data_IF_350643215140
#
_entry.id   IF_350643215140
#
_cell.length_a   1.000
_cell.length_b   1.000
_cell.length_c   1.000
_cell.angle_alpha   90.00
_cell.angle_beta   90.00
_cell.angle_gamma   90.00
#
_symmetry.space_group_name_H-M   'P 1'
#
loop_
_entity.id
_entity.type
_entity.pdbx_description
1 polymer ?
2 polymer ?
3 non-polymer ?
4 non-polymer ?
5 water ?
#
# COMPACT_ATOMS: atom_id res chain seq x y z
N UNK A 1 -9.56 2.21 -9.99
CA UNK A 1 -8.47 1.35 -9.44
C UNK A 1 -7.75 2.12 -8.33
N UNK A 2 -6.69 1.50 -7.79
CA UNK A 2 -5.91 2.10 -6.72
C UNK A 2 -5.42 3.50 -7.10
N UNK A 3 -5.27 3.73 -8.39
CA UNK A 3 -4.81 5.02 -8.92
C UNK A 3 -5.79 6.16 -8.60
N UNK A 4 -7.07 5.99 -8.94
CA UNK A 4 -8.08 7.02 -8.66
C UNK A 4 -8.34 7.20 -7.16
N UNK A 5 -8.51 6.07 -6.47
CA UNK A 5 -8.77 6.07 -5.03
C UNK A 5 -7.66 6.79 -4.28
N UNK A 6 -6.42 6.56 -4.69
CA UNK A 6 -5.31 7.22 -4.05
C UNK A 6 -5.31 8.72 -4.24
N UNK A 7 -5.76 9.15 -5.41
CA UNK A 7 -5.84 10.58 -5.73
C UNK A 7 -6.87 11.21 -4.82
N UNK A 8 -7.99 10.51 -4.64
CA UNK A 8 -9.08 10.98 -3.78
C UNK A 8 -8.58 11.10 -2.34
N UNK A 9 -7.87 10.08 -1.89
CA UNK A 9 -7.35 10.09 -0.53
C UNK A 9 -6.44 11.28 -0.31
N UNK A 10 -5.56 11.56 -1.26
CA UNK A 10 -4.67 12.70 -1.11
C UNK A 10 -5.47 14.01 -1.08
N UNK A 11 -6.37 14.15 -2.02
CA UNK A 11 -7.25 15.31 -2.12
C UNK A 11 -8.04 15.62 -0.81
N UNK A 12 -8.58 14.56 -0.22
CA UNK A 12 -9.40 14.68 0.99
C UNK A 12 -8.64 14.72 2.31
N UNK A 13 -7.48 14.08 2.37
CA UNK A 13 -6.72 14.03 3.62
C UNK A 13 -5.40 14.78 3.62
N UNK A 14 -4.87 15.06 2.43
CA UNK A 14 -3.59 15.74 2.35
C UNK A 14 -2.47 14.76 2.63
N UNK A 15 -2.81 13.48 2.74
CA UNK A 15 -1.83 12.42 2.99
C UNK A 15 -1.76 11.51 1.76
N UNK A 16 -0.58 10.96 1.50
CA UNK A 16 -0.40 10.03 0.37
C UNK A 16 -0.99 8.71 0.86
N UNK A 17 -1.91 8.13 0.10
CA UNK A 17 -2.53 6.88 0.52
C UNK A 17 -1.49 5.84 0.90
N UNK A 18 -0.41 5.77 0.12
CA UNK A 18 0.70 4.87 0.41
C UNK A 18 1.79 5.85 0.80
N UNK A 19 2.41 5.68 1.98
CA UNK A 19 2.24 4.63 3.01
C UNK A 19 1.31 4.96 4.18
N UNK A 20 0.66 6.12 4.16
CA UNK A 20 -0.22 6.52 5.27
C UNK A 20 -1.38 5.58 5.59
N UNK A 21 -2.06 5.08 4.56
CA UNK A 21 -3.21 4.19 4.76
C UNK A 21 -3.06 2.79 4.16
N UNK A 22 -1.83 2.39 3.85
CA UNK A 22 -1.63 1.08 3.23
C UNK A 22 -1.22 -0.06 4.19
N UNK A 23 -0.94 0.27 5.44
CA UNK A 23 -0.56 -0.75 6.43
C UNK A 23 -1.21 -0.39 7.75
N UNK A 24 -2.29 0.37 7.66
CA UNK A 24 -3.00 0.85 8.84
C UNK A 24 -4.04 -0.11 9.43
N UNK A 25 -3.90 -0.36 10.72
CA UNK A 25 -4.82 -1.23 11.42
C UNK A 25 -4.97 -2.61 10.80
N UNK A 26 -6.14 -3.20 11.02
CA UNK A 26 -6.45 -4.54 10.53
C UNK A 26 -7.05 -4.58 9.13
N UNK A 27 -7.69 -3.49 8.70
CA UNK A 27 -8.34 -3.49 7.39
C UNK A 27 -7.81 -2.58 6.30
N UNK A 28 -6.92 -1.66 6.64
CA UNK A 28 -6.35 -0.75 5.63
C UNK A 28 -5.09 -1.39 5.06
N UNK A 29 -5.30 -2.37 4.19
CA UNK A 29 -4.20 -3.09 3.57
C UNK A 29 -4.83 -4.26 2.85
N UNK A 30 -4.17 -5.41 2.86
CA UNK A 30 -4.72 -6.58 2.19
C UNK A 30 -5.49 -7.46 3.18
N UNK A 31 -5.10 -7.37 4.45
CA UNK A 31 -5.74 -8.18 5.49
C UNK A 31 -7.26 -8.10 5.49
N UNK A 32 -7.90 -9.04 6.17
CA UNK A 32 -9.34 -9.04 6.21
C UNK A 32 -9.96 -9.68 7.43
N UNK A 33 -9.54 -9.28 8.62
CA UNK A 33 -10.13 -9.86 9.83
C UNK A 33 -9.83 -9.15 11.14
N UNK A 34 -10.60 -9.51 12.15
CA UNK A 34 -10.43 -8.93 13.46
C UNK A 34 -11.30 -7.70 13.64
N UNK A 35 -11.28 -7.14 14.84
CA UNK A 35 -12.06 -5.94 15.13
C UNK A 35 -11.28 -4.71 14.68
N UNK A 36 -11.90 -3.85 13.85
CA UNK A 36 -11.21 -2.65 13.40
C UNK A 36 -10.66 -1.91 14.63
N UNK A 37 -9.45 -1.38 14.52
CA UNK A 37 -8.80 -0.69 15.64
C UNK A 37 -9.42 0.65 16.05
N UNK A 38 -9.86 1.44 15.08
CA UNK A 38 -10.46 2.74 15.36
C UNK A 38 -11.36 3.18 14.22
N UNK A 39 -11.77 4.45 14.22
CA UNK A 39 -12.65 4.99 13.18
C UNK A 39 -12.05 4.89 11.78
N UNK A 40 -10.76 5.22 11.66
CA UNK A 40 -10.10 5.15 10.36
C UNK A 40 -10.10 3.72 9.85
N UNK A 41 -9.80 2.79 10.74
CA UNK A 41 -9.77 1.37 10.40
C UNK A 41 -11.16 0.89 9.98
N UNK A 42 -12.19 1.42 10.63
CA UNK A 42 -13.56 1.04 10.27
C UNK A 42 -13.87 1.56 8.86
N UNK A 43 -13.24 2.68 8.48
CA UNK A 43 -13.46 3.23 7.14
C UNK A 43 -13.03 2.18 6.12
N UNK A 44 -11.88 1.55 6.37
CA UNK A 44 -11.38 0.53 5.46
C UNK A 44 -12.29 -0.69 5.50
N UNK A 45 -12.81 -1.02 6.69
CA UNK A 45 -13.71 -2.18 6.80
C UNK A 45 -14.90 -1.97 5.88
N UNK A 46 -15.55 -0.82 6.01
CA UNK A 46 -16.71 -0.48 5.19
C UNK A 46 -16.33 -0.48 3.71
N UNK A 47 -15.12 -0.04 3.40
CA UNK A 47 -14.67 -0.01 2.02
C UNK A 47 -14.57 -1.43 1.48
N UNK A 48 -14.06 -2.36 2.29
CA UNK A 48 -13.97 -3.75 1.86
C UNK A 48 -15.36 -4.31 1.60
N UNK A 49 -16.29 -4.00 2.50
CA UNK A 49 -17.66 -4.47 2.34
C UNK A 49 -18.31 -3.94 1.06
N UNK A 50 -18.02 -2.70 0.71
CA UNK A 50 -18.57 -2.07 -0.49
C UNK A 50 -18.03 -2.81 -1.73
N UNK A 51 -16.71 -2.93 -1.84
CA UNK A 51 -16.06 -3.64 -2.94
C UNK A 51 -16.53 -5.10 -2.95
N UNK A 52 -16.79 -5.62 -1.76
CA UNK A 52 -17.23 -7.00 -1.63
C UNK A 52 -18.63 -7.22 -2.17
N UNK A 53 -19.35 -6.13 -2.39
CA UNK A 53 -20.69 -6.21 -2.90
C UNK A 53 -20.76 -5.80 -4.36
N UNK A 54 -19.60 -5.83 -5.02
CA UNK A 54 -19.48 -5.52 -6.44
C UNK A 54 -18.90 -6.77 -7.13
N UNK A 55 -19.55 -7.94 -6.97
CA UNK A 55 -19.11 -9.22 -7.55
C UNK A 55 -18.95 -9.18 -9.06
N UNK A 56 -19.83 -8.44 -9.72
CA UNK A 56 -19.79 -8.34 -11.16
C UNK A 56 -18.71 -7.40 -11.67
N UNK A 57 -17.90 -6.86 -10.77
CA UNK A 57 -16.85 -5.91 -11.16
C UNK A 57 -15.42 -6.26 -10.79
N UNK A 58 -14.52 -5.33 -11.12
CA UNK A 58 -13.09 -5.43 -10.84
C UNK A 58 -12.63 -4.12 -10.22
N UNK A 59 -12.97 -3.90 -8.93
CA UNK A 59 -12.62 -2.70 -8.18
C UNK A 59 -11.20 -2.17 -8.33
N UNK A 60 -10.22 -2.98 -7.95
CA UNK A 60 -8.81 -2.59 -7.99
C UNK A 60 -8.18 -2.31 -9.35
N UNK A 61 -8.80 -2.77 -10.44
CA UNK A 61 -8.20 -2.54 -11.75
C UNK A 61 -9.00 -1.65 -12.71
N UNK A 62 -10.32 -1.69 -12.61
CA UNK A 62 -11.16 -0.90 -13.50
C UNK A 62 -10.97 0.61 -13.29
N UNK A 63 -10.50 1.29 -14.33
CA UNK A 63 -10.27 2.73 -14.29
C UNK A 63 -11.59 3.48 -14.49
N UNK A 64 -11.78 4.52 -13.68
CA UNK A 64 -12.98 5.33 -13.76
C UNK A 64 -12.55 6.78 -13.72
N UNK A 65 -13.50 7.67 -13.97
CA UNK A 65 -13.22 9.10 -13.97
C UNK A 65 -14.16 9.82 -13.01
N UNK A 66 -13.71 10.98 -12.53
CA UNK A 66 -14.50 11.78 -11.59
C UNK A 66 -13.95 13.19 -11.57
N UNK A 67 -14.69 14.12 -10.96
CA UNK A 67 -14.22 15.49 -10.87
C UNK A 67 -14.79 16.21 -9.65
N UNK A 68 -14.17 17.32 -9.28
CA UNK A 68 -14.63 18.08 -8.13
C UNK A 68 -15.48 19.27 -8.56
N UNK A 69 -16.61 19.44 -7.89
CA UNK A 69 -17.56 20.50 -8.17
C UNK A 69 -17.95 21.19 -6.86
N UNK A 70 -17.41 22.39 -6.64
CA UNK A 70 -17.69 23.14 -5.42
C UNK A 70 -16.95 22.52 -4.24
N UNK A 71 -15.85 21.83 -4.53
CA UNK A 71 -15.06 21.21 -3.49
C UNK A 71 -15.46 19.80 -3.13
N UNK A 72 -16.56 19.31 -3.70
CA UNK A 72 -17.03 17.96 -3.40
C UNK A 72 -16.82 17.02 -4.59
N UNK A 73 -16.30 15.83 -4.29
CA UNK A 73 -16.04 14.81 -5.30
C UNK A 73 -17.33 14.49 -6.06
N UNK A 74 -17.23 14.37 -7.37
CA UNK A 74 -18.39 14.04 -8.19
C UNK A 74 -18.02 12.93 -9.16
N UNK A 75 -18.59 11.75 -8.96
CA UNK A 75 -18.30 10.63 -9.85
C UNK A 75 -18.93 10.90 -11.21
N UNK A 76 -18.10 10.83 -12.26
CA UNK A 76 -18.58 11.05 -13.62
C UNK A 76 -19.53 9.90 -13.93
N UNK A 77 -19.90 9.75 -15.20
CA UNK A 77 -20.80 8.66 -15.56
C UNK A 77 -20.11 7.71 -16.53
N UNK A 78 -19.73 6.55 -16.01
CA UNK A 78 -19.09 5.54 -16.83
C UNK A 78 -20.00 4.33 -16.83
N UNK A 79 -19.40 3.15 -16.84
CA UNK A 79 -20.21 1.92 -16.82
C UNK A 79 -20.78 1.79 -15.41
N UNK A 80 -21.73 0.89 -15.25
CA UNK A 80 -22.33 0.66 -13.94
C UNK A 80 -21.23 0.42 -12.92
N UNK A 81 -20.31 -0.47 -13.26
CA UNK A 81 -19.20 -0.81 -12.38
C UNK A 81 -18.34 0.41 -12.02
N UNK A 82 -18.04 1.23 -13.02
CA UNK A 82 -17.21 2.40 -12.81
C UNK A 82 -17.82 3.40 -11.82
N UNK A 83 -19.14 3.60 -11.92
CA UNK A 83 -19.81 4.52 -11.02
C UNK A 83 -19.93 3.95 -9.61
N UNK A 84 -20.14 2.64 -9.50
CA UNK A 84 -20.27 2.02 -8.19
C UNK A 84 -18.91 1.95 -7.48
N UNK A 85 -17.86 1.65 -8.25
CA UNK A 85 -16.52 1.59 -7.68
C UNK A 85 -16.12 3.00 -7.23
N UNK A 86 -16.40 3.99 -8.06
CA UNK A 86 -16.08 5.38 -7.73
C UNK A 86 -16.77 5.81 -6.44
N UNK A 87 -18.03 5.40 -6.28
CA UNK A 87 -18.79 5.74 -5.08
C UNK A 87 -18.20 5.08 -3.84
N UNK A 88 -17.82 3.82 -3.96
CA UNK A 88 -17.21 3.13 -2.81
C UNK A 88 -15.95 3.89 -2.37
N UNK A 89 -15.13 4.31 -3.33
CA UNK A 89 -13.90 5.05 -3.04
C UNK A 89 -14.19 6.43 -2.42
N UNK A 90 -15.18 7.14 -2.97
CA UNK A 90 -15.56 8.45 -2.48
C UNK A 90 -15.96 8.38 -1.00
N UNK A 91 -16.79 7.40 -0.66
CA UNK A 91 -17.24 7.21 0.70
C UNK A 91 -16.07 6.97 1.65
N UNK A 92 -15.08 6.21 1.21
CA UNK A 92 -13.92 5.93 2.07
C UNK A 92 -13.03 7.14 2.23
N UNK A 93 -12.72 7.81 1.12
CA UNK A 93 -11.87 9.01 1.12
C UNK A 93 -12.40 10.05 2.08
N UNK A 94 -13.71 10.27 2.03
CA UNK A 94 -14.37 11.23 2.91
C UNK A 94 -14.39 10.73 4.35
N UNK A 95 -14.53 9.41 4.52
CA UNK A 95 -14.54 8.83 5.85
C UNK A 95 -13.19 9.09 6.51
N UNK A 96 -12.11 8.92 5.73
CA UNK A 96 -10.76 9.12 6.23
C UNK A 96 -10.56 10.57 6.73
N UNK A 97 -11.08 11.53 5.96
CA UNK A 97 -10.95 12.94 6.31
C UNK A 97 -11.76 13.28 7.55
N UNK A 98 -12.97 12.75 7.63
CA UNK A 98 -13.85 13.02 8.77
C UNK A 98 -13.23 12.53 10.07
N UNK A 99 -12.37 11.53 9.98
CA UNK A 99 -11.73 10.95 11.16
C UNK A 99 -10.22 11.16 11.27
N UNK A 100 -9.69 12.15 10.55
CA UNK A 100 -8.25 12.43 10.63
C UNK A 100 -7.98 12.74 12.08
N UNK A 101 -9.02 13.26 12.71
CA UNK A 101 -9.05 13.66 14.09
C UNK A 101 -8.51 12.59 15.04
N UNK A 102 -8.77 11.34 14.72
CA UNK A 102 -8.32 10.23 15.56
C UNK A 102 -7.32 9.29 14.91
N UNK A 103 -6.72 9.70 13.81
CA UNK A 103 -5.73 8.88 13.15
C UNK A 103 -4.53 8.74 14.11
N UNK A 104 -4.13 7.49 14.38
CA UNK A 104 -3.01 7.21 15.29
C UNK A 104 -1.83 6.58 14.59
N UNK A 105 -0.65 7.16 14.80
CA UNK A 105 0.56 6.62 14.18
C UNK A 105 0.85 5.20 14.64
N UNK A 106 0.45 4.87 15.86
CA UNK A 106 0.71 3.55 16.42
C UNK A 106 0.06 2.40 15.67
N UNK A 107 -0.90 2.71 14.80
CA UNK A 107 -1.58 1.68 14.02
C UNK A 107 -0.97 1.50 12.63
N UNK A 108 0.05 2.29 12.34
CA UNK A 108 0.75 2.18 11.07
C UNK A 108 1.64 0.95 11.14
N UNK A 109 1.87 0.29 10.00
CA UNK A 109 2.71 -0.91 9.93
C UNK A 109 2.21 -1.96 10.93
N UNK A 110 0.89 -2.02 11.10
CA UNK A 110 0.25 -2.95 12.03
C UNK A 110 0.40 -4.42 11.64
N UNK A 111 0.94 -5.26 12.54
CA UNK A 111 1.14 -6.70 12.30
C UNK A 111 -0.20 -7.41 12.12
N UNK A 112 -0.36 -8.13 11.00
CA UNK A 112 -1.61 -8.82 10.73
C UNK A 112 -1.95 -9.92 11.74
N UNK A 113 -0.93 -10.53 12.36
CA UNK A 113 -1.22 -11.58 13.33
C UNK A 113 -1.98 -11.06 14.52
N UNK A 114 -1.92 -9.74 14.75
CA UNK A 114 -2.65 -9.15 15.87
C UNK A 114 -4.13 -8.99 15.56
N UNK A 115 -4.53 -9.42 14.35
CA UNK A 115 -5.93 -9.34 13.93
C UNK A 115 -6.49 -10.74 13.65
N UNK A 116 -7.43 -11.16 14.48
CA UNK A 116 -8.05 -12.47 14.31
C UNK A 116 -9.56 -12.42 14.53
N UNK A 117 -10.27 -13.26 13.79
CA UNK A 117 -11.72 -13.30 13.89
C UNK A 117 -12.38 -12.67 12.68
N UNK A 118 -13.43 -13.31 12.18
CA UNK A 118 -14.13 -12.78 11.02
C UNK A 118 -15.25 -11.85 11.48
N UNK A 119 -15.29 -10.66 10.89
CA UNK A 119 -16.31 -9.67 11.20
C UNK A 119 -17.16 -9.50 9.95
N UNK A 120 -18.30 -10.18 9.93
CA UNK A 120 -19.21 -10.16 8.79
C UNK A 120 -19.76 -8.78 8.42
N UNK A 121 -19.84 -8.52 7.12
CA UNK A 121 -20.36 -7.26 6.58
C UNK A 121 -21.86 -7.12 6.75
N UNK B 1 18.61 4.74 -2.02
CA UNK B 1 19.06 3.79 -3.07
C UNK B 1 19.09 2.37 -2.51
N UNK B 2 19.55 1.40 -3.33
CA UNK B 2 19.59 0.01 -2.86
C UNK B 2 20.61 -0.21 -1.74
N UNK B 3 21.59 0.66 -1.62
CA UNK B 3 22.57 0.49 -0.54
C UNK B 3 21.84 0.66 0.79
N UNK B 4 21.05 1.73 0.92
CA UNK B 4 20.29 1.97 2.16
C UNK B 4 19.18 0.94 2.34
N UNK B 5 18.36 0.76 1.30
CA UNK B 5 17.24 -0.19 1.34
C UNK B 5 17.76 -1.59 1.63
N UNK B 6 18.86 -1.96 0.99
CA UNK B 6 19.45 -3.27 1.21
C UNK B 6 19.96 -3.47 2.64
N UNK B 7 20.42 -2.40 3.27
CA UNK B 7 20.90 -2.48 4.64
C UNK B 7 19.72 -2.71 5.58
N UNK B 8 18.60 -2.03 5.31
CA UNK B 8 17.41 -2.18 6.13
C UNK B 8 16.90 -3.61 6.02
N UNK B 9 16.87 -4.12 4.79
CA UNK B 9 16.39 -5.48 4.55
C UNK B 9 17.23 -6.51 5.30
N UNK B 10 18.55 -6.37 5.24
CA UNK B 10 19.44 -7.30 5.93
C UNK B 10 19.24 -7.23 7.43
N UNK B 11 19.10 -6.01 7.95
CA UNK B 11 18.91 -5.80 9.39
C UNK B 11 17.57 -6.31 9.89
N UNK B 12 16.54 -6.22 9.06
CA UNK B 12 15.21 -6.65 9.46
C UNK B 12 14.86 -8.11 9.18
N UNK B 13 15.41 -8.67 8.11
CA UNK B 13 15.10 -10.05 7.71
C UNK B 13 16.24 -11.06 7.81
N UNK B 14 17.47 -10.58 7.83
CA UNK B 14 18.60 -11.49 7.88
C UNK B 14 18.93 -12.02 6.48
N UNK B 15 18.25 -11.49 5.47
CA UNK B 15 18.47 -11.91 4.07
C UNK B 15 19.13 -10.77 3.28
N UNK B 16 19.80 -11.12 2.18
CA UNK B 16 20.43 -10.12 1.33
C UNK B 16 19.42 -9.69 0.28
N UNK B 17 19.25 -8.39 0.08
CA UNK B 17 18.29 -7.89 -0.90
C UNK B 17 18.42 -8.64 -2.23
N UNK B 18 19.66 -8.80 -2.69
CA UNK B 18 19.94 -9.56 -3.91
C UNK B 18 20.60 -10.81 -3.32
N UNK B 19 20.08 -12.00 -3.61
CA UNK B 19 18.94 -12.41 -4.44
C UNK B 19 17.57 -12.61 -3.77
N UNK B 20 17.52 -12.65 -2.45
CA UNK B 20 16.26 -12.91 -1.76
C UNK B 20 15.03 -12.09 -2.11
N UNK B 21 15.22 -10.81 -2.41
CA UNK B 21 14.07 -9.97 -2.74
C UNK B 21 14.21 -9.27 -4.10
N UNK B 22 15.13 -9.76 -4.93
CA UNK B 22 15.33 -9.17 -6.27
C UNK B 22 14.84 -10.12 -7.36
N UNK B 23 14.49 -11.34 -6.95
CA UNK B 23 13.98 -12.34 -7.88
C UNK B 23 12.99 -13.20 -7.11
N UNK B 24 11.88 -12.59 -6.71
CA UNK B 24 10.85 -13.28 -5.94
C UNK B 24 9.49 -12.79 -6.39
N UNK B 25 8.62 -13.71 -6.81
CA UNK B 25 7.29 -13.35 -7.25
C UNK B 25 7.25 -12.47 -8.48
N UNK B 26 6.18 -11.68 -8.60
CA UNK B 26 6.01 -10.78 -9.74
C UNK B 26 6.59 -9.39 -9.53
N UNK B 27 6.62 -8.91 -8.28
CA UNK B 27 7.10 -7.56 -8.02
C UNK B 27 8.41 -7.37 -7.24
N UNK B 28 8.91 -8.41 -6.58
CA UNK B 28 10.16 -8.26 -5.84
C UNK B 28 11.30 -8.37 -6.83
N UNK B 29 11.68 -7.22 -7.37
CA UNK B 29 12.72 -7.13 -8.37
C UNK B 29 12.38 -5.94 -9.25
N UNK B 30 12.37 -6.13 -10.58
CA UNK B 30 12.07 -5.03 -11.49
C UNK B 30 11.01 -5.37 -12.53
N UNK B 31 10.19 -6.37 -12.24
CA UNK B 31 9.14 -6.79 -13.15
C UNK B 31 7.93 -5.87 -13.26
N UNK B 32 7.34 -5.52 -12.12
CA UNK B 32 6.17 -4.65 -12.13
C UNK B 32 5.04 -5.08 -13.07
N UNK B 33 4.62 -6.34 -12.97
CA UNK B 33 3.55 -6.86 -13.82
C UNK B 33 2.86 -8.08 -13.22
N UNK B 34 1.53 -8.10 -13.29
CA UNK B 34 0.78 -9.25 -12.78
C UNK B 34 0.12 -9.07 -11.42
N UNK B 35 -0.28 -10.18 -10.82
CA UNK B 35 -0.93 -10.19 -9.50
C UNK B 35 0.08 -10.70 -8.48
N UNK B 36 0.33 -9.92 -7.41
CA UNK B 36 1.28 -10.39 -6.40
C UNK B 36 0.94 -11.82 -5.99
N UNK B 37 1.96 -12.67 -5.86
CA UNK B 37 1.77 -14.08 -5.51
C UNK B 37 1.47 -14.39 -4.05
N UNK B 38 2.12 -13.69 -3.13
CA UNK B 38 1.87 -13.93 -1.71
C UNK B 38 2.07 -12.65 -0.90
N UNK B 39 2.12 -12.77 0.42
CA UNK B 39 2.29 -11.60 1.28
C UNK B 39 3.58 -10.83 0.98
N UNK B 40 4.69 -11.54 0.84
CA UNK B 40 5.96 -10.87 0.55
C UNK B 40 5.89 -10.13 -0.78
N UNK B 41 5.27 -10.74 -1.78
CA UNK B 41 5.14 -10.14 -3.11
C UNK B 41 4.27 -8.88 -3.04
N UNK B 42 3.27 -8.90 -2.17
CA UNK B 42 2.40 -7.75 -2.02
C UNK B 42 3.20 -6.61 -1.40
N UNK B 43 4.13 -6.95 -0.51
CA UNK B 43 4.97 -5.93 0.13
C UNK B 43 5.75 -5.20 -0.97
N UNK B 44 6.25 -5.93 -1.96
CA UNK B 44 7.02 -5.35 -3.05
C UNK B 44 6.15 -4.51 -3.98
N UNK B 45 4.95 -4.99 -4.25
CA UNK B 45 4.01 -4.27 -5.10
C UNK B 45 3.73 -2.92 -4.47
N UNK B 46 3.50 -2.92 -3.16
CA UNK B 46 3.24 -1.68 -2.44
C UNK B 46 4.45 -0.74 -2.48
N UNK B 47 5.65 -1.31 -2.43
CA UNK B 47 6.88 -0.52 -2.47
C UNK B 47 7.01 0.17 -3.83
N UNK B 48 6.62 -0.53 -4.90
CA UNK B 48 6.70 0.04 -6.24
C UNK B 48 5.72 1.21 -6.34
N UNK B 49 4.50 1.00 -5.86
CA UNK B 49 3.46 2.02 -5.87
C UNK B 49 3.90 3.23 -5.05
N UNK B 50 4.57 2.97 -3.92
CA UNK B 50 5.06 4.03 -3.05
C UNK B 50 6.00 4.93 -3.85
N UNK B 51 6.94 4.29 -4.55
CA UNK B 51 7.90 5.00 -5.39
C UNK B 51 7.19 5.76 -6.50
N UNK B 52 6.12 5.15 -7.03
CA UNK B 52 5.35 5.75 -8.11
C UNK B 52 4.66 7.07 -7.78
N UNK B 53 4.52 7.37 -6.49
CA UNK B 53 3.89 8.60 -6.07
C UNK B 53 4.94 9.70 -5.90
N UNK B 54 6.20 9.37 -6.24
CA UNK B 54 7.31 10.30 -6.14
C UNK B 54 7.92 10.56 -7.51
N UNK B 55 7.14 11.16 -8.43
CA UNK B 55 7.55 11.49 -9.80
C UNK B 55 8.84 12.28 -9.93
N UNK B 56 8.96 13.34 -9.13
CA UNK B 56 10.13 14.21 -9.18
C UNK B 56 11.32 13.69 -8.37
N UNK B 57 11.26 12.42 -7.95
CA UNK B 57 12.34 11.84 -7.18
C UNK B 57 12.93 10.65 -7.94
N UNK B 58 14.08 10.16 -7.48
CA UNK B 58 14.71 9.01 -8.12
C UNK B 58 15.29 8.05 -7.09
N UNK B 59 14.46 7.17 -6.53
CA UNK B 59 14.81 6.17 -5.52
C UNK B 59 16.06 5.37 -5.85
N UNK B 60 16.20 5.01 -7.12
CA UNK B 60 17.33 4.22 -7.60
C UNK B 60 18.69 4.81 -7.23
N UNK B 61 18.83 6.14 -7.30
CA UNK B 61 20.10 6.77 -6.99
C UNK B 61 20.02 7.85 -5.93
N UNK B 62 18.83 8.06 -5.38
CA UNK B 62 18.65 9.07 -4.34
C UNK B 62 19.01 8.45 -2.99
N UNK B 63 20.18 8.83 -2.46
CA UNK B 63 20.63 8.30 -1.17
C UNK B 63 20.22 9.19 -0.01
N UNK B 64 19.79 8.56 1.08
CA UNK B 64 19.36 9.28 2.27
C UNK B 64 20.04 8.67 3.48
N UNK B 65 19.75 9.22 4.65
CA UNK B 65 20.33 8.71 5.88
C UNK B 65 19.26 8.25 6.86
N UNK B 66 19.53 7.15 7.54
CA UNK B 66 18.60 6.62 8.54
C UNK B 66 19.42 6.06 9.71
N UNK B 67 18.82 6.06 10.89
CA UNK B 67 19.51 5.57 12.08
C UNK B 67 18.59 4.62 12.83
N UNK B 68 19.15 3.95 13.83
CA UNK B 68 18.42 3.00 14.67
C UNK B 68 18.24 3.59 16.06
N UNK B 69 16.99 3.77 16.47
CA UNK B 69 16.70 4.33 17.79
C UNK B 69 15.62 3.53 18.51
N UNK B 70 15.91 3.12 19.73
CA UNK B 70 14.96 2.35 20.52
C UNK B 70 14.58 1.11 19.71
N UNK B 71 15.55 0.60 18.95
CA UNK B 71 15.35 -0.58 18.13
C UNK B 71 14.66 -0.37 16.78
N UNK B 72 14.09 0.82 16.57
CA UNK B 72 13.38 1.11 15.33
C UNK B 72 14.14 1.99 14.34
N UNK B 73 13.77 1.87 13.07
CA UNK B 73 14.36 2.65 12.00
C UNK B 73 13.84 4.08 12.03
N UNK B 74 14.75 5.04 11.93
CA UNK B 74 14.38 6.44 11.95
C UNK B 74 14.92 7.10 10.69
N UNK B 75 14.02 7.64 9.88
CA UNK B 75 14.39 8.33 8.66
C UNK B 75 14.74 9.76 9.09
N UNK B 76 16.02 10.09 9.01
CA UNK B 76 16.50 11.41 9.39
C UNK B 76 15.95 12.51 8.48
N UNK B 77 15.76 13.70 9.04
CA UNK B 77 15.22 14.82 8.28
C UNK B 77 16.14 15.21 7.12
N UNK B 78 15.61 15.13 5.91
CA UNK B 78 16.38 15.48 4.73
C UNK B 78 15.47 16.17 3.73
N UNK B 79 15.75 16.02 2.44
CA UNK B 79 14.90 16.63 1.43
C UNK B 79 13.58 15.84 1.42
N UNK B 80 12.55 16.44 0.83
CA UNK B 80 11.25 15.77 0.74
C UNK B 80 11.39 14.41 0.05
N UNK B 81 12.20 14.36 -1.00
CA UNK B 81 12.43 13.12 -1.73
C UNK B 81 13.18 12.10 -0.87
N UNK B 82 14.16 12.55 -0.10
CA UNK B 82 14.91 11.63 0.75
C UNK B 82 14.03 11.08 1.86
N UNK B 83 13.18 11.94 2.42
CA UNK B 83 12.27 11.56 3.49
C UNK B 83 11.29 10.49 3.02
N UNK B 84 10.55 10.80 1.96
CA UNK B 84 9.56 9.89 1.40
C UNK B 84 10.12 8.60 0.84
N UNK B 85 11.29 8.63 0.22
CA UNK B 85 11.88 7.40 -0.29
C UNK B 85 12.30 6.53 0.89
N UNK B 86 12.83 7.16 1.93
CA UNK B 86 13.25 6.41 3.12
C UNK B 86 12.04 5.74 3.77
N UNK B 87 10.92 6.46 3.85
CA UNK B 87 9.71 5.90 4.45
C UNK B 87 9.16 4.76 3.60
N UNK B 88 9.35 4.85 2.29
CA UNK B 88 8.89 3.78 1.40
C UNK B 88 9.73 2.54 1.68
N UNK B 89 11.04 2.72 1.81
CA UNK B 89 11.93 1.58 2.04
C UNK B 89 11.70 0.96 3.41
N UNK B 90 11.52 1.80 4.42
CA UNK B 90 11.28 1.34 5.79
C UNK B 90 10.03 0.49 5.88
N UNK B 91 8.95 0.99 5.29
CA UNK B 91 7.69 0.26 5.29
C UNK B 91 7.84 -1.10 4.61
N UNK B 92 8.59 -1.16 3.52
CA UNK B 92 8.79 -2.41 2.80
C UNK B 92 9.62 -3.43 3.60
N UNK B 93 10.72 -2.97 4.20
CA UNK B 93 11.59 -3.85 4.96
C UNK B 93 10.87 -4.46 6.17
N UNK B 94 10.05 -3.66 6.83
CA UNK B 94 9.29 -4.14 7.99
C UNK B 94 8.26 -5.13 7.48
N UNK B 95 7.60 -4.78 6.37
CA UNK B 95 6.61 -5.66 5.77
C UNK B 95 7.26 -7.02 5.49
N UNK B 96 8.47 -7.00 4.94
CA UNK B 96 9.19 -8.25 4.66
C UNK B 96 9.36 -9.03 5.97
N UNK B 97 9.84 -8.36 7.00
CA UNK B 97 10.07 -9.02 8.28
C UNK B 97 8.78 -9.64 8.81
N UNK B 98 7.71 -8.86 8.80
CA UNK B 98 6.42 -9.31 9.29
C UNK B 98 5.89 -10.54 8.56
N UNK B 99 6.32 -10.74 7.31
CA UNK B 99 5.85 -11.87 6.52
C UNK B 99 6.87 -12.96 6.23
N UNK B 100 7.94 -13.02 7.02
CA UNK B 100 8.97 -14.04 6.85
C UNK B 100 8.42 -15.45 7.00
N UNK B 101 7.33 -15.56 7.75
CA UNK B 101 6.67 -16.83 8.02
C UNK B 101 6.07 -17.48 6.78
N UNK B 102 5.83 -16.68 5.73
CA UNK B 102 5.26 -17.24 4.51
C UNK B 102 6.18 -17.07 3.30
N UNK B 103 7.41 -16.65 3.55
CA UNK B 103 8.38 -16.49 2.47
C UNK B 103 8.79 -17.89 2.03
N UNK B 104 8.60 -18.20 0.75
CA UNK B 104 8.97 -19.52 0.23
C UNK B 104 9.78 -19.47 -1.06
N UNK B 105 10.75 -20.37 -1.15
CA UNK B 105 11.63 -20.46 -2.29
C UNK B 105 10.85 -20.84 -3.55
N UNK B 106 9.60 -21.23 -3.36
CA UNK B 106 8.73 -21.59 -4.46
C UNK B 106 8.63 -20.43 -5.43
N UNK B 107 8.68 -19.21 -4.89
CA UNK B 107 8.56 -18.01 -5.72
C UNK B 107 9.85 -17.31 -6.11
N UNK B 108 11.00 -17.93 -5.86
CA UNK B 108 12.26 -17.31 -6.26
C UNK B 108 12.43 -17.63 -7.73
N UNK B 109 13.05 -16.73 -8.49
CA UNK B 109 13.27 -16.93 -9.93
C UNK B 109 11.95 -17.35 -10.59
N UNK B 110 10.92 -16.57 -10.31
CA UNK B 110 9.58 -16.83 -10.82
C UNK B 110 9.42 -16.44 -12.30
N UNK B 111 8.90 -17.36 -13.12
CA UNK B 111 8.66 -17.21 -14.55
C UNK B 111 7.88 -15.97 -14.97
N UNK B 112 8.41 -15.27 -15.97
CA UNK B 112 7.80 -14.06 -16.50
C UNK B 112 6.36 -14.27 -16.98
N UNK B 113 6.11 -15.38 -17.69
CA UNK B 113 4.78 -15.67 -18.21
C UNK B 113 3.73 -15.98 -17.14
N UNK B 114 4.18 -16.07 -15.89
CA UNK B 114 3.26 -16.35 -14.79
C UNK B 114 2.80 -15.04 -14.17
N UNK B 115 3.23 -13.93 -14.76
CA UNK B 115 2.87 -12.60 -14.28
C UNK B 115 2.33 -11.77 -15.45
N UNK B 116 1.01 -11.73 -15.59
CA UNK B 116 0.42 -10.97 -16.69
C UNK B 116 -0.72 -10.05 -16.26
N UNK B 117 -0.85 -8.92 -16.97
CA UNK B 117 -1.88 -7.95 -16.64
C UNK B 117 -1.26 -6.85 -15.81
N UNK B 118 -2.00 -5.76 -15.58
CA UNK B 118 -1.45 -4.68 -14.79
C UNK B 118 -2.45 -4.10 -13.80
N UNK B 119 -1.94 -3.77 -12.61
CA UNK B 119 -2.75 -3.16 -11.54
C UNK B 119 -2.27 -1.72 -11.38
N UNK B 120 -3.05 -0.75 -11.86
CA UNK B 120 -2.64 0.64 -11.73
C UNK B 120 -2.72 1.19 -10.31
N UNK B 121 -1.66 1.85 -9.88
CA UNK B 121 -1.60 2.45 -8.55
C UNK B 121 -0.87 3.79 -8.58
N UNK C 1 -2.63 7.50 -7.96
CA UNK C 1 -1.96 7.96 -6.71
C UNK C 1 -1.90 6.79 -5.72
N UNK C 2 -1.10 6.96 -4.68
CA UNK C 2 -0.95 5.93 -3.64
C UNK C 2 -2.35 5.55 -3.20
N UNK C 3 -2.56 4.28 -2.82
CA UNK C 3 -3.88 3.81 -2.36
C UNK C 3 -3.75 2.93 -1.11
N UNK C 4 -4.86 2.56 -0.51
CA UNK C 4 -4.80 1.65 0.62
C UNK C 4 -4.89 0.25 -0.01
N UNK C 5 -3.72 -0.30 -0.23
CA UNK C 5 -3.56 -1.62 -0.85
C UNK C 5 -4.49 -2.68 -0.31
X LIG D 1 -18.82 -11.44 4.74
X LIG D 1 -18.53 -12.06 3.44
X LIG D 1 -20.17 -10.83 4.73
X LIG D 1 -18.75 -12.47 5.79
X LIG D 1 -17.81 -10.39 5.00
X LIG E 1 -2.96 -2.11 20.19
X LIG E 1 -2.86 -3.19 19.44
X LIG E 1 -3.99 -1.79 20.92
X LIG E 1 -1.72 -1.25 20.12
X LIG F 1 7.05 -9.46 13.44
X LIG F 1 8.32 -9.42 13.10
X LIG F 1 6.35 -8.45 13.82
X LIG F 1 6.49 -10.87 13.34
X LIG G 1 11.95 20.19 -0.20
X LIG G 1 11.89 21.04 0.79
X LIG G 1 12.89 19.31 -0.38
X LIG G 1 10.78 20.32 -1.14
#
# INVERSE_FOLDING_TARGET
>A
SLLEFGKMILEETGKLAIPSYSSYGCYCGWGGKGTPKDATDRCCFVHDCCYGNLPDCNPKSDRYKYKRVNGAIVCEKGTSCENRICECDKAAAICFRQNLNTYSKKYMLYPDFLCKGELKC
>B
SLLEFGKMILEETGKLAIPSYSSYGCYCGWGGKGTPKDATDRCCFVHDCCYGNLPDCNPKSDRYKYKRVNGAIVCEKGTSCENRICECDKAAAICFRQNLNTYSKKYMLYPDFLCKGELKC
>C
LAIYS
>D hetero
1 SO4 S O1 O2 O3 O4
>E hetero
1 ACY C O OXT CH3
>F hetero
1 ACY C O OXT CH3
>G hetero
1 ACY C O OXT CH3
#
